data_IF_526953094936
#
_entry.id   IF_526953094936
#
_cell.length_a   1.000
_cell.length_b   1.000
_cell.length_c   1.000
_cell.angle_alpha   90.00
_cell.angle_beta   90.00
_cell.angle_gamma   90.00
#
_symmetry.space_group_name_H-M   'P 1'
#
loop_
_entity.id
_entity.type
_entity.pdbx_description
1 polymer ?
#
# COMPACT_ATOMS: atom_id res chain seq x y z
N UNK A 1 -25.77 28.35 -41.27
CA UNK A 1 -24.87 27.09 -40.03
C UNK A 1 -25.57 27.04 -39.00
N UNK A 2 -26.48 25.95 -39.11
CA UNK A 2 -27.83 25.80 -37.64
C UNK A 2 -26.94 25.20 -36.32
N UNK A 3 -27.02 26.85 -35.20
CA UNK A 3 -25.89 26.48 -34.00
C UNK A 3 -26.76 25.87 -33.56
N UNK A 4 -28.40 25.85 -33.01
CA UNK A 4 -29.41 24.59 -32.56
C UNK A 4 -28.66 23.42 -32.71
N UNK A 5 -28.52 22.76 -33.92
CA UNK A 5 -28.02 20.96 -33.98
C UNK A 5 -26.81 20.90 -33.21
N UNK A 6 -25.71 21.77 -33.39
CA UNK A 6 -24.09 21.60 -32.89
C UNK A 6 -24.51 22.00 -31.13
N UNK A 7 -25.36 22.31 -30.66
CA UNK A 7 -25.68 22.60 -29.34
C UNK A 7 -26.24 21.54 -28.72
N UNK A 8 -27.26 21.17 -29.98
CA UNK A 8 -27.95 19.61 -28.93
C UNK A 8 -27.25 18.63 -28.82
N UNK A 9 -25.87 18.56 -30.20
CA UNK A 9 -24.94 17.49 -30.51
C UNK A 9 -23.95 17.83 -29.00
N UNK A 10 -23.44 18.76 -28.37
CA UNK A 10 -22.93 18.97 -27.40
C UNK A 10 -23.11 18.40 -26.04
N UNK A 11 -24.61 18.59 -25.93
CA UNK A 11 -25.32 18.61 -24.69
C UNK A 11 -25.63 16.81 -24.93
N UNK A 12 -25.60 16.12 -26.12
CA UNK A 12 -25.93 14.69 -26.02
C UNK A 12 -24.71 14.23 -25.60
N UNK A 13 -23.55 14.22 -26.10
CA UNK A 13 -22.22 14.14 -26.07
C UNK A 13 -21.72 14.19 -24.07
N UNK A 14 -22.17 14.93 -23.86
CA UNK A 14 -21.78 15.34 -22.16
C UNK A 14 -22.25 14.63 -21.99
N UNK A 15 -23.63 13.82 -21.69
CA UNK A 15 -24.40 12.92 -21.26
C UNK A 15 -24.00 11.63 -20.96
N UNK A 16 -22.95 11.27 -22.05
CA UNK A 16 -22.37 9.71 -22.32
C UNK A 16 -21.43 9.29 -21.73
N UNK A 17 -20.85 10.51 -21.31
CA UNK A 17 -19.44 9.81 -20.38
C UNK A 17 -19.46 9.94 -19.02
N UNK A 18 -20.54 9.61 -18.21
CA UNK A 18 -20.05 8.84 -16.78
C UNK A 18 -19.06 7.69 -17.13
N UNK A 19 -17.85 8.82 -16.85
CA UNK A 19 -16.81 7.57 -16.15
C UNK A 19 -16.98 6.76 -15.43
N UNK A 20 -17.00 5.46 -15.85
CA UNK A 20 -17.35 4.19 -14.98
C UNK A 20 -15.62 4.04 -14.34
N UNK A 21 -15.03 4.69 -14.65
CA UNK A 21 -13.74 4.26 -14.00
C UNK A 21 -13.97 5.14 -12.01
N UNK A 22 -14.98 6.12 -11.58
CA UNK A 22 -14.89 6.39 -10.35
C UNK A 22 -15.33 5.71 -9.67
N UNK A 23 -16.27 4.59 -10.29
CA UNK A 23 -17.00 3.63 -9.38
C UNK A 23 -16.38 2.30 -9.78
N UNK A 24 -15.53 2.25 -10.05
CA UNK A 24 -14.23 1.09 -9.41
C UNK A 24 -13.44 1.35 -8.62
N UNK A 25 -13.25 2.66 -8.32
CA UNK A 25 -12.12 3.04 -6.91
C UNK A 25 -12.51 2.51 -5.38
N UNK A 26 -13.76 2.72 -5.50
CA UNK A 26 -14.55 2.57 -4.36
C UNK A 26 -15.10 1.04 -3.62
N UNK A 27 -14.82 -0.23 -5.01
CA UNK A 27 -15.41 -1.15 -5.03
C UNK A 27 -13.99 -1.92 -3.97
N UNK A 28 -14.92 -2.79 -2.26
CA UNK A 28 -13.89 -3.16 -1.63
C UNK A 28 -13.71 -4.56 -2.15
N UNK A 29 -13.84 -4.96 -3.22
CA UNK A 29 -13.31 -6.19 -3.69
C UNK A 29 -12.00 -6.55 -4.49
N UNK A 30 -11.45 -4.73 -4.28
CA UNK A 30 -10.53 -4.58 -5.20
C UNK A 30 -9.04 -4.25 -4.41
N UNK A 31 -9.42 -4.47 -2.97
CA UNK A 31 -8.77 -4.00 -1.97
C UNK A 31 -7.63 -5.42 -1.19
N UNK A 32 -7.81 -5.73 -1.69
CA UNK A 32 -6.63 -6.82 -1.41
C UNK A 32 -7.06 -7.53 -0.09
N UNK A 33 -6.46 -7.68 0.91
CA UNK A 33 -6.66 -8.64 2.50
C UNK A 33 -6.91 -7.54 3.39
N UNK A 34 -7.61 -7.79 4.18
CA UNK A 34 -8.26 -6.82 4.95
C UNK A 34 -6.83 -6.54 5.91
N UNK A 35 -6.37 -5.35 6.61
CA UNK A 35 -5.55 -4.66 7.28
C UNK A 35 -5.55 -5.75 8.81
N UNK A 36 -4.49 -5.89 9.32
CA UNK A 36 -4.32 -6.39 10.78
C UNK A 36 -3.79 -5.62 11.55
N UNK A 37 -4.99 -5.49 12.48
CA UNK A 37 -4.96 -4.34 13.81
C UNK A 37 -3.73 -4.43 14.91
N UNK A 38 -3.08 -6.16 15.02
CA UNK A 38 -2.03 -6.40 15.79
C UNK A 38 -1.44 -7.45 15.12
N UNK A 39 -0.60 -7.24 14.64
CA UNK A 39 0.40 -7.98 13.51
C UNK A 39 1.38 -8.46 14.50
N UNK A 40 1.55 -9.96 14.10
CA UNK A 40 2.70 -9.85 14.70
C UNK A 40 3.93 -10.66 13.87
N UNK A 41 5.32 -10.62 13.93
CA UNK A 41 6.13 -11.55 13.19
C UNK A 41 5.52 -12.36 12.20
N UNK A 42 5.08 -13.50 12.41
CA UNK A 42 4.24 -14.27 12.08
C UNK A 42 3.19 -14.20 11.07
N UNK A 43 2.58 -13.32 11.20
CA UNK A 43 1.54 -12.49 10.61
C UNK A 43 1.29 -10.86 10.50
N UNK A 44 1.39 -10.17 8.93
CA UNK A 44 1.22 -8.62 9.40
C UNK A 44 0.73 -8.27 7.92
N UNK A 45 0.14 -7.09 8.08
CA UNK A 45 -0.19 -6.57 6.11
C UNK A 45 0.97 -5.59 5.81
N UNK A 46 1.16 -5.78 4.85
CA UNK A 46 1.76 -4.68 3.87
C UNK A 46 0.98 -4.39 2.73
N UNK A 47 1.59 -3.02 2.17
CA UNK A 47 1.19 -2.28 0.96
C UNK A 47 1.66 -2.94 0.02
N UNK A 48 1.08 -3.61 -1.40
CA UNK A 48 1.58 -3.96 -2.41
C UNK A 48 1.08 -3.09 -3.67
N UNK A 49 1.68 -2.86 -4.98
CA UNK A 49 1.47 -1.80 -5.47
C UNK A 49 1.71 -0.73 -5.62
N UNK A 50 1.52 0.32 -6.41
CA UNK A 50 2.05 1.60 -6.18
C UNK A 50 0.80 2.44 -5.50
N UNK A 51 0.97 3.15 -4.46
CA UNK A 51 0.12 4.06 -3.69
C UNK A 51 -0.59 2.73 -2.61
N UNK A 52 -0.11 1.35 -2.86
CA UNK A 52 -1.14 0.85 -1.67
C UNK A 52 -2.43 0.19 -2.38
N UNK A 53 -1.60 -0.34 -3.85
CA UNK A 53 -3.30 -0.94 -4.34
C UNK A 53 -3.95 -1.79 -4.26
N UNK A 54 -2.52 -2.85 -3.60
CA UNK A 54 -3.45 -4.51 -2.84
C UNK A 54 -2.92 -4.01 -1.04
N UNK A 55 -3.74 -4.66 -0.54
CA UNK A 55 -3.05 -5.20 1.13
C UNK A 55 -2.53 -6.49 0.90
N UNK A 56 -1.31 -7.28 1.07
CA UNK A 56 -1.20 -8.32 1.57
C UNK A 56 -0.72 -8.60 2.79
N UNK A 57 -0.98 -9.86 3.04
CA UNK A 57 -0.20 -10.71 4.32
C UNK A 57 0.60 -11.65 4.11
N UNK A 58 1.59 -11.21 4.82
CA UNK A 58 3.43 -11.75 4.92
C UNK A 58 3.56 -12.43 6.36
N UNK A 59 4.59 -13.31 6.51
CA UNK A 59 5.18 -13.61 7.73
C UNK A 59 6.65 -13.77 7.40
N UNK A 60 7.07 -13.28 8.62
CA UNK A 60 8.65 -13.75 8.68
C UNK A 60 8.74 -14.97 9.13
N UNK A 61 10.18 -15.65 8.47
CA UNK A 61 10.26 -17.35 9.35
C UNK A 61 10.92 -16.86 10.94
N UNK A 62 11.20 -17.58 11.17
CA UNK A 62 11.78 -17.58 12.72
C UNK A 62 13.05 -16.59 13.02
N UNK A 63 13.94 -17.33 11.78
CA UNK A 63 14.81 -17.11 11.36
C UNK A 63 14.92 -15.25 10.84
N UNK A 64 14.31 -15.10 10.03
CA UNK A 64 14.30 -13.73 9.40
C UNK A 64 13.76 -12.14 10.70
N UNK A 65 12.96 -12.92 11.57
CA UNK A 65 12.26 -12.30 12.40
C UNK A 65 13.37 -12.54 13.60
N UNK A 66 14.45 -13.32 13.27
CA UNK A 66 15.67 -12.96 14.44
C UNK A 66 16.32 -12.40 13.85
N UNK A 67 16.87 -12.03 12.61
CA UNK A 67 17.98 -10.94 12.00
C UNK A 67 17.16 -9.62 12.61
N UNK A 68 15.84 -9.03 12.30
CA UNK A 68 15.14 -8.10 12.59
C UNK A 68 16.01 -7.96 14.03
N UNK A 69 15.64 -8.20 14.88
CA UNK A 69 15.76 -7.95 16.52
C UNK A 69 17.34 -8.29 16.60
N UNK A 70 18.70 -8.85 15.66
CA UNK A 70 19.58 -8.39 15.94
C UNK A 70 20.36 -6.67 15.54
N UNK A 71 19.75 -6.05 15.08
CA UNK A 71 19.33 -4.90 14.34
C UNK A 71 19.39 -4.24 15.58
N UNK A 72 18.81 -4.03 16.58
CA UNK A 72 18.64 -3.66 18.15
C UNK A 72 19.24 -4.12 19.33
N UNK A 73 20.22 -4.74 18.93
CA UNK A 73 21.54 -5.21 19.84
C UNK A 73 22.84 -4.33 19.45
N UNK A 74 23.78 -3.97 20.50
CA UNK A 74 22.70 -3.78 21.61
C UNK A 74 21.73 -2.53 21.29
N UNK A 75 20.94 -2.57 22.52
CA UNK A 75 20.24 -0.86 22.54
C UNK A 75 20.79 0.29 22.42
N UNK A 76 20.24 1.05 21.69
CA UNK A 76 20.71 2.45 21.45
C UNK A 76 20.39 2.91 22.52
N UNK A 77 21.84 4.07 23.01
CA UNK A 77 22.19 4.62 24.05
C UNK A 77 21.84 6.44 23.59
N UNK A 78 20.99 6.50 22.38
CA UNK A 78 20.74 8.05 21.69
C UNK A 78 19.49 7.25 21.04
N UNK A 79 18.45 8.76 20.45
CA UNK A 79 17.25 8.67 20.01
C UNK A 79 18.34 8.86 17.65
N UNK A 80 19.72 9.26 18.18
CA UNK A 80 20.23 9.02 16.83
C UNK A 80 20.47 8.07 16.01
N UNK A 81 20.98 6.96 17.53
CA UNK A 81 21.40 5.62 16.91
C UNK A 81 20.48 4.89 16.98
N UNK A 82 19.06 4.77 17.89
CA UNK A 82 17.65 4.87 17.54
C UNK A 82 17.15 4.25 16.10
N UNK A 83 17.17 5.95 15.55
CA UNK A 83 16.94 5.58 13.74
C UNK A 83 17.89 5.39 13.18
N UNK A 84 19.06 5.07 13.44
CA UNK A 84 20.17 4.27 12.57
C UNK A 84 19.74 2.85 12.30
N UNK A 85 19.43 1.91 14.06
CA UNK A 85 18.97 0.84 14.45
C UNK A 85 17.50 0.38 13.25
N UNK A 86 16.68 1.61 13.27
CA UNK A 86 15.34 1.42 12.64
C UNK A 86 15.78 1.70 11.31
N UNK A 87 16.42 2.21 10.71
CA UNK A 87 16.44 2.64 9.09
C UNK A 87 17.42 1.06 8.65
N UNK A 88 17.56 0.45 9.25
CA UNK A 88 18.86 -0.61 8.88
C UNK A 88 17.65 -2.01 8.81
N UNK A 89 17.32 -1.74 10.12
CA UNK A 89 15.97 -3.29 10.18
C UNK A 89 14.84 -3.12 8.97
N UNK A 90 14.49 -1.87 8.36
CA UNK A 90 13.28 -1.17 7.47
C UNK A 90 14.01 -1.52 6.75
N UNK A 91 15.11 -0.87 5.82
CA UNK A 91 15.59 -1.34 4.61
C UNK A 91 16.43 -3.34 4.54
N UNK A 92 16.42 -4.10 5.76
CA UNK A 92 16.25 -5.31 5.43
C UNK A 92 14.91 -6.18 5.17
N UNK A 93 13.69 -5.90 6.04
CA UNK A 93 12.68 -6.03 5.84
C UNK A 93 11.91 -5.33 4.43
N UNK A 94 12.13 -4.83 3.83
CA UNK A 94 12.17 -4.05 2.50
C UNK A 94 12.41 -5.04 1.75
N UNK A 95 13.58 -5.34 1.58
CA UNK A 95 14.71 -6.65 0.69
C UNK A 95 13.80 -8.16 1.48
N UNK A 96 13.11 -8.40 2.50
CA UNK A 96 12.90 -9.66 2.68
C UNK A 96 11.07 -9.97 2.65
N UNK A 97 10.38 -9.40 2.87
CA UNK A 97 9.18 -8.89 2.43
C UNK A 97 8.86 -8.19 0.98
N UNK A 98 9.35 -7.37 0.12
CA UNK A 98 9.27 -7.66 -0.93
C UNK A 98 8.63 -8.65 -1.91
N UNK A 99 7.46 -8.40 -1.91
CA UNK A 99 6.72 -9.70 -2.84
C UNK A 99 6.34 -9.65 -4.63
#
# INVERSE_FOLDING_TARGET
MDYQKLLFGILLFSALHSNATAVNLLNPENRGKPQIDNPTPSLFSVCYGNTCHTVEHVALSPQQWKSVRQFFQPPAESPQQERSQIANAIAYLEVEVEV
#
